data_IF_188966334872
#
_entry.id   IF_188966334872
#
_cell.length_a   1.000
_cell.length_b   1.000
_cell.length_c   1.000
_cell.angle_alpha   90.00
_cell.angle_beta   90.00
_cell.angle_gamma   90.00
#
_symmetry.space_group_name_H-M   'P 1'
#
loop_
_entity.id
_entity.type
_entity.pdbx_description
1 polymer ?
#
# COMPACT_ATOMS: atom_id res chain seq x y z
N UNK A 1 9.98 2.15 12.50
CA UNK A 1 9.41 0.93 11.66
C UNK A 1 10.12 1.98 10.24
N UNK A 2 9.18 2.54 9.50
CA UNK A 2 9.57 3.36 8.17
C UNK A 2 9.97 4.59 8.76
N UNK A 3 11.45 5.21 8.19
CA UNK A 3 11.78 6.47 7.81
C UNK A 3 12.23 7.33 6.89
N UNK A 4 11.87 8.44 6.49
CA UNK A 4 12.76 9.16 5.53
C UNK A 4 13.02 10.13 6.34
N UNK A 5 14.49 10.36 5.46
CA UNK A 5 15.17 11.92 6.00
C UNK A 5 15.99 12.61 4.97
N UNK A 6 15.16 13.32 5.06
CA UNK A 6 15.54 14.70 3.77
C UNK A 6 15.41 14.37 2.15
N UNK A 7 14.47 13.43 2.17
CA UNK A 7 14.18 12.62 0.92
C UNK A 7 13.91 13.48 -0.77
N UNK A 8 14.18 13.64 -1.63
CA UNK A 8 14.09 14.07 -2.68
C UNK A 8 13.68 13.30 -3.90
N UNK A 9 13.20 13.45 -4.94
CA UNK A 9 12.58 12.86 -5.70
C UNK A 9 12.44 13.39 -7.19
N UNK A 10 13.90 13.29 -8.03
CA UNK A 10 13.32 13.95 -9.30
C UNK A 10 13.46 13.40 -10.86
N UNK A 11 12.15 13.39 -11.40
CA UNK A 11 12.63 13.08 -12.64
C UNK A 11 13.14 14.00 -13.92
N UNK A 12 13.27 12.89 -14.70
CA UNK A 12 13.89 13.82 -16.17
C UNK A 12 12.40 13.76 -17.08
N UNK A 13 12.45 14.52 -17.63
CA UNK A 13 11.17 14.67 -18.65
C UNK A 13 11.91 15.52 -19.99
N UNK A 14 11.99 14.78 -20.84
CA UNK A 14 13.43 15.10 -21.71
C UNK A 14 14.50 15.97 -21.51
N UNK A 15 14.08 17.11 -21.39
CA UNK A 15 15.49 18.45 -21.11
C UNK A 15 14.65 18.86 -19.90
N UNK A 16 13.74 18.50 -19.08
CA UNK A 16 13.42 19.48 -18.16
C UNK A 16 13.41 18.22 -17.30
N UNK A 17 13.55 18.92 -15.82
CA UNK A 17 13.43 17.89 -14.51
C UNK A 17 12.11 18.54 -13.33
N UNK A 18 11.86 17.83 -13.43
CA UNK A 18 10.46 18.41 -12.28
C UNK A 18 11.20 17.33 -10.90
N UNK A 19 10.70 18.22 -9.96
CA UNK A 19 10.89 17.74 -8.73
C UNK A 19 9.18 17.55 -7.73
N UNK A 20 9.47 16.02 -7.87
CA UNK A 20 8.28 15.21 -7.53
C UNK A 20 8.00 15.19 -5.78
N UNK A 21 9.00 15.31 -5.04
CA UNK A 21 9.48 14.70 -3.79
C UNK A 21 10.60 16.12 -3.20
N UNK A 22 10.31 17.12 -2.59
CA UNK A 22 11.31 18.18 -2.24
C UNK A 22 11.63 18.27 -0.33
N UNK A 23 12.27 17.48 -0.22
CA UNK A 23 12.80 17.43 1.64
C UNK A 23 12.31 17.05 2.45
N UNK A 24 11.35 15.68 1.58
CA UNK A 24 10.25 15.25 2.78
C UNK A 24 11.02 14.38 3.80
N UNK A 25 10.95 14.46 5.49
CA UNK A 25 11.50 13.96 6.26
C UNK A 25 9.99 13.10 7.21
N UNK A 26 9.86 12.16 6.98
CA UNK A 26 8.49 11.31 7.84
C UNK A 26 9.07 10.08 9.04
N UNK A 27 8.44 10.21 9.76
CA UNK A 27 8.41 9.13 10.59
C UNK A 27 7.27 8.22 10.84
N UNK A 28 7.51 7.03 10.70
CA UNK A 28 6.03 5.65 10.65
C UNK A 28 6.06 5.06 11.22
N UNK A 29 5.61 5.15 12.79
CA UNK A 29 5.76 4.02 13.71
C UNK A 29 5.08 2.86 13.72
N UNK A 30 5.11 1.82 14.39
CA UNK A 30 4.36 0.41 13.76
C UNK A 30 3.11 0.44 14.26
N UNK A 31 2.51 -0.10 14.47
CA UNK A 31 0.62 0.03 14.26
C UNK A 31 -0.03 1.41 14.30
N UNK A 32 0.63 2.48 13.82
CA UNK A 32 0.02 4.02 12.93
C UNK A 32 -1.64 3.26 11.86
N UNK A 33 -1.92 4.45 12.42
CA UNK A 33 -2.99 4.43 10.81
C UNK A 33 -2.89 6.04 11.06
N UNK A 34 -2.01 5.94 9.34
CA UNK A 34 -2.20 7.60 8.66
C UNK A 34 -2.62 7.79 7.44
N UNK A 35 -2.90 8.99 7.14
CA UNK A 35 -3.27 9.21 5.87
C UNK A 35 -2.23 10.11 5.20
N UNK A 36 -2.04 10.06 3.53
CA UNK A 36 -1.22 11.08 3.26
C UNK A 36 -2.29 11.73 2.50
N UNK A 37 -2.51 12.95 2.34
CA UNK A 37 -3.67 13.76 1.45
C UNK A 37 -2.28 14.97 0.34
N UNK A 38 -3.25 15.43 -0.45
CA UNK A 38 -2.75 16.47 -1.51
C UNK A 38 -4.18 16.39 -2.52
N UNK A 39 -3.92 17.75 -3.44
CA UNK A 39 -4.50 17.52 -4.60
C UNK A 39 -3.58 16.64 -5.83
N UNK A 40 -4.41 16.14 -6.83
CA UNK A 40 -3.61 16.10 -7.89
C UNK A 40 -2.71 16.52 -8.65
N UNK A 41 -1.31 15.61 -8.69
CA UNK A 41 0.20 16.49 -9.04
C UNK A 41 0.89 17.35 -7.70
N UNK A 42 0.44 16.69 -6.53
CA UNK A 42 0.82 17.23 -5.39
C UNK A 42 2.15 16.13 -4.53
N UNK A 43 2.57 15.82 -5.95
CA UNK A 43 3.36 14.76 -5.24
C UNK A 43 3.27 13.55 -4.51
N UNK A 44 1.44 12.39 -4.02
CA UNK A 44 1.40 11.80 -3.41
C UNK A 44 1.92 10.41 -4.05
N UNK A 45 1.54 9.99 -5.08
CA UNK A 45 2.23 8.72 -5.70
C UNK A 45 3.57 8.25 -5.92
N UNK A 46 4.26 9.62 -5.95
CA UNK A 46 5.93 9.25 -6.05
C UNK A 46 6.20 9.23 -4.86
N UNK A 47 5.52 10.06 -3.31
CA UNK A 47 5.69 9.60 -2.47
C UNK A 47 5.42 8.23 -1.94
N UNK A 48 4.07 8.05 -2.31
CA UNK A 48 3.61 6.46 -2.22
C UNK A 48 4.51 5.12 -2.47
N UNK A 49 5.36 6.00 -4.00
CA UNK A 49 6.01 4.63 -4.49
C UNK A 49 7.53 4.37 -3.53
N UNK A 50 8.00 5.94 -3.21
CA UNK A 50 9.19 6.24 -2.09
C UNK A 50 9.40 5.01 -0.90
N UNK A 51 7.93 5.20 -0.12
CA UNK A 51 7.48 4.86 0.89
C UNK A 51 7.07 3.25 0.88
N UNK A 52 6.63 2.54 -0.27
CA UNK A 52 6.39 1.63 -0.77
C UNK A 52 7.43 0.47 -1.55
N UNK A 53 8.75 1.33 -1.12
CA UNK A 53 10.16 0.79 -2.06
C UNK A 53 9.58 0.49 -3.29
N UNK A 54 8.65 1.02 -4.18
CA UNK A 54 8.64 0.84 -5.60
C UNK A 54 9.67 1.82 -6.52
N UNK A 55 10.06 2.62 -5.88
CA UNK A 55 11.22 3.67 -6.06
C UNK A 55 12.28 3.77 -5.46
N UNK A 56 13.43 4.38 -5.82
CA UNK A 56 14.48 4.68 -4.98
C UNK A 56 14.02 6.68 -5.11
N UNK A 57 14.92 7.02 -4.04
CA UNK A 57 15.29 8.55 -3.88
C UNK A 57 16.20 8.53 -5.00
N UNK A 58 16.21 10.10 -5.34
CA UNK A 58 17.28 10.85 -5.95
C UNK A 58 18.29 11.09 -5.07
N UNK A 59 17.96 11.39 -3.80
CA UNK A 59 18.47 11.99 -2.53
C UNK A 59 18.08 11.59 -1.36
N UNK A 60 18.39 11.41 0.06
CA UNK A 60 18.13 11.67 1.65
C UNK A 60 18.32 10.00 1.24
N UNK A 61 17.71 9.79 2.26
CA UNK A 61 17.40 7.75 3.33
C UNK A 61 15.91 7.64 3.61
N UNK A 62 16.17 6.22 2.84
CA UNK A 62 14.88 5.49 3.22
C UNK A 62 15.21 4.19 4.42
N UNK A 63 15.07 4.57 5.50
CA UNK A 63 15.24 3.58 6.15
C UNK A 63 14.05 2.69 6.72
N UNK A 64 13.92 1.41 6.70
CA UNK A 64 13.40 -0.08 6.97
C UNK A 64 13.71 -0.36 8.00
N UNK A 65 13.16 -0.76 9.40
CA UNK A 65 13.17 -0.76 10.78
C UNK A 65 15.14 -0.37 11.20
N UNK A 66 15.43 0.38 10.88
CA UNK A 66 16.74 1.31 10.97
C UNK A 66 17.91 0.76 9.97
N UNK A 67 17.42 0.02 8.96
CA UNK A 67 18.20 0.24 7.96
C UNK A 67 18.39 0.87 6.76
N UNK A 68 19.06 1.67 6.04
CA UNK A 68 19.16 2.40 4.92
C UNK A 68 19.26 1.06 3.64
N UNK A 69 18.10 1.68 3.25
CA UNK A 69 17.30 0.77 1.57
C UNK A 69 17.86 1.44 0.56
N UNK A 70 18.17 3.11 -0.03
CA UNK A 70 17.85 3.83 -0.39
C UNK A 70 18.73 3.71 -1.43
N UNK A 71 19.59 2.59 -1.18
CA UNK A 71 20.98 2.19 -2.24
C UNK A 71 20.98 0.79 -2.68
N UNK A 72 20.36 0.39 -2.22
CA UNK A 72 19.99 -1.60 -2.58
C UNK A 72 19.76 -1.53 -4.26
N UNK A 73 20.00 -2.98 -4.52
CA UNK A 73 19.70 -2.97 -6.04
C UNK A 73 17.84 -3.22 -6.06
N UNK A 74 17.00 -3.21 -7.23
CA UNK A 74 15.95 -3.54 -7.51
C UNK A 74 15.49 -5.07 -6.87
N UNK A 75 16.67 -5.75 -6.45
CA UNK A 75 16.02 -7.24 -6.33
C UNK A 75 16.27 -7.66 -5.14
N UNK A 76 17.37 -6.72 -4.40
CA UNK A 76 17.47 -6.44 -3.15
C UNK A 76 16.08 -5.87 -2.32
N UNK A 77 15.36 -4.77 -3.01
CA UNK A 77 14.76 -3.59 -2.54
C UNK A 77 13.45 -4.94 -2.73
N UNK A 78 13.00 -5.85 -3.59
CA UNK A 78 11.41 -6.49 -4.25
C UNK A 78 11.29 -7.47 -3.14
N UNK A 79 13.03 -7.82 -2.69
CA UNK A 79 12.66 -9.00 -2.03
C UNK A 79 12.23 -8.63 -0.33
N UNK A 80 12.91 -7.07 -0.42
CA UNK A 80 12.22 -6.67 1.24
C UNK A 80 10.66 -6.04 0.84
N UNK A 81 10.43 -5.94 -0.60
CA UNK A 81 8.90 -4.99 -0.49
C UNK A 81 8.02 -6.16 -0.42
N UNK A 82 8.34 -7.56 -1.12
CA UNK A 82 7.47 -8.64 -0.62
C UNK A 82 6.80 -8.99 0.54
N UNK A 83 8.21 -9.00 1.06
CA UNK A 83 7.78 -8.64 3.09
C UNK A 83 7.31 -8.09 3.50
N UNK A 84 7.80 -6.74 3.51
CA UNK A 84 7.49 -6.01 4.59
C UNK A 84 6.27 -4.68 3.98
N UNK A 85 5.69 -5.05 2.71
CA UNK A 85 4.97 -4.25 2.42
C UNK A 85 3.52 -5.39 1.79
N UNK A 86 2.15 -4.62 1.63
CA UNK A 86 1.14 -5.29 0.62
C UNK A 86 0.15 -4.36 0.15
N UNK A 87 0.53 -4.31 -0.74
CA UNK A 87 -0.27 -2.95 -1.68
C UNK A 87 -1.96 -3.39 -1.82
N UNK A 88 -2.45 -2.06 -1.84
CA UNK A 88 -4.10 -2.60 -1.74
C UNK A 88 -4.26 -1.06 -2.88
N UNK A 89 -4.59 -1.08 -4.15
CA UNK A 89 -4.85 0.07 -5.01
C UNK A 89 -6.55 0.48 -5.23
N UNK A 90 -6.11 1.40 -6.35
CA UNK A 90 -7.81 1.93 -6.38
C UNK A 90 -8.25 1.05 -7.91
N UNK A 91 -7.52 0.02 -8.40
CA UNK A 91 -8.05 -0.14 -9.58
C UNK A 91 -8.36 -1.57 -9.18
N UNK A 92 -7.96 -2.38 -7.96
CA UNK A 92 -7.60 -3.66 -7.85
C UNK A 92 -6.40 -4.28 -7.74
N UNK A 93 -6.17 -4.28 -9.34
CA UNK A 93 -4.85 -4.47 -9.83
C UNK A 93 -4.80 -6.38 -9.40
N UNK A 94 -5.94 -6.77 -9.73
CA UNK A 94 -6.01 -8.71 -10.12
C UNK A 94 -5.42 -8.82 -11.42
N UNK A 95 -5.00 -10.24 -11.42
CA UNK A 95 -4.43 -10.47 -12.89
C UNK A 95 -6.04 -11.13 -13.75
N UNK A 96 -6.47 -10.77 -14.26
CA UNK A 96 -7.61 -11.39 -14.94
C UNK A 96 -7.84 -12.92 -15.46
N UNK A 97 -6.60 -13.82 -15.76
CA UNK A 97 -5.98 -15.03 -16.03
C UNK A 97 -6.17 -15.67 -14.72
N UNK A 98 -5.78 -14.59 -13.82
CA UNK A 98 -5.98 -15.73 -12.35
C UNK A 98 -7.20 -15.83 -11.84
N UNK A 99 -7.70 -16.44 -10.98
CA UNK A 99 -8.59 -17.07 -9.83
C UNK A 99 -8.12 -16.11 -8.82
N UNK A 100 -9.53 -16.17 -8.16
CA UNK A 100 -9.74 -14.99 -6.90
C UNK A 100 -8.29 -15.86 -5.92
N UNK A 101 -8.34 -17.35 -5.54
CA UNK A 101 -7.38 -17.71 -4.78
C UNK A 101 -6.10 -17.68 -5.42
N UNK A 102 -5.41 -17.71 -6.72
CA UNK A 102 -4.57 -17.75 -7.18
C UNK A 102 -4.10 -16.18 -7.21
N UNK A 103 -4.66 -14.91 -7.59
CA UNK A 103 -4.52 -13.88 -7.39
C UNK A 103 -4.34 -13.39 -5.93
N UNK A 104 -4.90 -14.21 -4.75
CA UNK A 104 -4.11 -13.79 -3.30
C UNK A 104 -2.87 -14.41 -3.20
N UNK A 105 -2.59 -15.46 -3.81
CA UNK A 105 -1.38 -16.78 -3.39
C UNK A 105 -0.09 -15.71 -4.39
N UNK A 106 -0.43 -15.03 -4.67
CA UNK A 106 0.51 -14.39 -5.67
C UNK A 106 1.95 -13.70 -5.41
N UNK A 107 1.87 -13.31 -4.17
CA UNK A 107 3.17 -12.48 -3.45
C UNK A 107 3.68 -13.95 -3.26
N UNK A 108 3.32 -14.81 -2.68
CA UNK A 108 3.79 -16.09 -2.30
C UNK A 108 4.71 -16.77 -3.67
N UNK A 109 4.55 -16.50 -4.40
CA UNK A 109 4.94 -17.10 -5.41
C UNK A 109 6.60 -16.62 -5.95
N UNK A 110 6.57 -15.25 -5.67
CA UNK A 110 7.73 -14.35 -5.63
C UNK A 110 8.51 -13.54 -4.88
N UNK A 111 8.32 -15.14 -3.67
CA UNK A 111 9.20 -14.72 -2.42
C UNK A 111 10.36 -15.34 -2.65
N UNK A 112 11.19 -15.00 -2.60
CA UNK A 112 13.00 -15.28 -2.74
C UNK A 112 13.37 -16.57 -1.50
N UNK A 113 12.71 -16.13 0.07
CA UNK A 113 13.06 -17.19 0.94
C UNK A 113 12.23 -18.42 1.45
N UNK A 114 12.60 -19.11 2.16
CA UNK A 114 10.97 -19.87 2.48
C UNK A 114 10.38 -19.55 3.65
N UNK A 115 9.22 -20.03 2.73
CA UNK A 115 7.91 -19.16 4.11
C UNK A 115 7.90 -20.33 4.81
N UNK A 116 7.29 -19.65 6.26
CA UNK A 116 6.60 -20.16 7.27
C UNK A 116 5.41 -20.50 7.82
N UNK A 117 5.30 -20.72 6.57
CA UNK A 117 3.37 -21.03 6.38
C UNK A 117 3.22 -21.70 4.88
N UNK A 118 1.80 -22.38 4.59
CA UNK A 118 1.80 -22.66 3.72
C UNK A 118 0.40 -22.00 3.43
N UNK A 119 1.39 -21.51 1.72
CA UNK A 119 0.58 -19.76 1.09
C UNK A 119 -1.08 -20.28 1.08
N UNK A 120 -1.09 -21.33 0.63
CA UNK A 120 -2.32 -21.68 -0.06
C UNK A 120 -3.57 -21.91 0.96
N UNK A 121 -3.34 -22.72 2.57
CA UNK A 121 -3.99 -22.54 3.67
C UNK A 121 -4.15 -21.60 4.09
N UNK A 122 -3.30 -20.20 4.45
CA UNK A 122 -3.05 -19.02 4.67
C UNK A 122 -4.50 -17.66 3.34
N UNK A 123 -3.95 -18.30 2.41
CA UNK A 123 -5.00 -18.03 1.21
C UNK A 123 -6.40 -18.07 1.63
N UNK A 124 -6.52 -19.37 2.25
CA UNK A 124 -8.08 -19.95 2.17
C UNK A 124 -8.66 -18.83 3.13
N UNK A 125 -7.79 -19.28 4.49
CA UNK A 125 -7.87 -18.36 5.72
C UNK A 125 -8.15 -16.97 5.58
N UNK A 126 -7.81 -15.83 5.04
CA UNK A 126 -7.72 -14.85 4.55
C UNK A 126 -8.98 -14.54 3.65
N UNK A 127 -9.56 -15.56 2.51
CA UNK A 127 -10.76 -15.45 1.45
C UNK A 127 -11.60 -15.45 2.84
N UNK A 128 -11.84 -16.50 3.91
CA UNK A 128 -13.46 -16.83 4.83
C UNK A 128 -13.24 -15.44 5.82
N UNK A 129 -11.64 -15.32 6.04
CA UNK A 129 -11.93 -13.53 6.99
C UNK A 129 -12.60 -12.78 6.38
N UNK A 130 -12.42 -12.37 5.07
CA UNK A 130 -13.04 -11.39 4.12
C UNK A 130 -14.18 -11.45 3.77
N UNK A 131 -14.85 -12.86 3.79
CA UNK A 131 -16.12 -13.22 3.28
C UNK A 131 -16.14 -13.19 2.09
N UNK A 132 -15.23 -13.88 1.44
CA UNK A 132 -15.12 -14.34 -0.64
C UNK A 132 -14.78 -15.37 -0.49
N UNK A 133 -14.41 -16.67 0.45
CA UNK A 133 -14.02 -18.20 0.25
C UNK A 133 -15.01 -18.65 -0.77
N UNK A 134 -16.12 -18.47 -0.80
CA UNK A 134 -17.55 -19.00 -1.84
C UNK A 134 -16.75 -18.32 -3.31
N UNK A 135 -15.88 -17.51 -3.83
CA UNK A 135 -15.55 -17.05 -4.58
C UNK A 135 -14.18 -17.12 -5.20
N UNK A 136 -13.60 -18.28 -4.72
CA UNK A 136 -12.22 -18.90 -4.62
C UNK A 136 -11.62 -19.04 -5.65
N UNK A 137 -12.79 -19.94 -6.88
CA UNK A 137 -12.46 -20.23 -8.17
C UNK A 137 -13.03 -19.50 -9.29
N UNK A 138 -13.77 -18.43 -9.05
CA UNK A 138 -13.70 -17.56 -9.46
C UNK A 138 -12.92 -16.31 -10.01
N UNK A 139 -12.80 -15.68 -11.47
CA UNK A 139 -12.28 -14.77 -11.97
C UNK A 139 -12.74 -13.45 -11.23
N UNK A 140 -11.60 -12.51 -11.63
CA UNK A 140 -11.87 -11.18 -10.96
C UNK A 140 -12.89 -10.42 -12.10
N UNK A 141 -13.27 -10.50 -13.56
CA UNK A 141 -14.09 -9.93 -14.13
C UNK A 141 -15.92 -10.91 -13.76
N UNK A 142 -15.68 -11.76 -12.91
CA UNK A 142 -16.77 -12.57 -12.27
C UNK A 142 -17.58 -11.98 -11.30
N UNK A 143 -16.69 -11.20 -10.75
CA UNK A 143 -17.71 -10.98 -8.74
C UNK A 143 -17.36 -9.22 -9.15
N UNK A 144 -17.99 -8.62 -8.03
CA UNK A 144 -18.20 -7.46 -8.12
C UNK A 144 -17.04 -6.56 -7.56
N UNK A 145 -16.81 -4.82 -7.99
CA UNK A 145 -15.50 -4.51 -7.44
C UNK A 145 -15.63 -4.58 -5.79
N UNK A 146 -16.35 -4.58 -5.35
CA UNK A 146 -16.29 -4.61 -3.24
C UNK A 146 -15.67 -5.92 -3.09
N UNK A 147 -16.01 -6.98 -4.11
CA UNK A 147 -15.47 -8.41 -4.08
C UNK A 147 -13.91 -8.18 -4.01
N UNK A 148 -13.91 -7.88 -5.01
CA UNK A 148 -12.00 -7.15 -5.89
C UNK A 148 -11.53 -6.62 -5.28
N UNK A 149 -12.24 -6.15 -4.28
CA UNK A 149 -11.33 -5.01 -3.18
C UNK A 149 -10.91 -6.00 -1.87
N UNK A 150 -11.84 -6.84 -1.51
CA UNK A 150 -11.84 -7.57 -0.51
C UNK A 150 -10.40 -8.79 -1.15
N UNK A 151 -10.44 -9.18 -2.19
CA UNK A 151 -9.66 -9.90 -2.66
C UNK A 151 -8.23 -9.48 -2.80
N UNK A 152 -7.70 -8.19 -3.34
CA UNK A 152 -6.95 -7.64 -3.12
C UNK A 152 -6.38 -7.18 -1.60
N UNK A 153 -7.34 -6.57 -0.61
CA UNK A 153 -6.79 -6.93 1.06
C UNK A 153 -6.24 -7.91 1.48
N UNK A 154 -6.64 -8.97 0.98
CA UNK A 154 -6.24 -10.88 1.03
C UNK A 154 -5.14 -10.88 0.72
N UNK A 155 -4.81 -10.59 -0.73
CA UNK A 155 -3.29 -10.50 -1.09
C UNK A 155 -2.43 -9.17 -0.73
N UNK A 156 -2.46 -8.82 -0.43
CA UNK A 156 -1.67 -7.51 0.45
C UNK A 156 -1.38 -8.45 1.56
N UNK A 157 -2.17 -9.33 2.46
CA UNK A 157 -1.69 -9.71 3.66
C UNK A 157 -1.50 -10.83 3.65
N UNK A 158 -1.19 -11.50 2.71
CA UNK A 158 -0.54 -12.83 2.40
C UNK A 158 1.29 -13.21 2.87
N UNK A 159 1.38 -12.41 2.88
CA UNK A 159 2.82 -12.27 3.10
C UNK A 159 3.00 -11.76 5.04
N UNK A 160 2.24 -11.67 5.45
CA UNK A 160 2.28 -10.92 6.91
C UNK A 160 2.91 -9.64 6.65
N UNK A 161 2.78 -8.61 5.76
CA UNK A 161 3.93 -7.87 5.67
C UNK A 161 3.43 -6.75 7.16
N UNK A 162 4.73 -5.80 7.57
CA UNK A 162 4.46 -4.85 8.46
C UNK A 162 3.64 -3.52 8.60
N UNK A 163 3.76 -3.55 6.93
CA UNK A 163 2.85 -2.53 6.43
C UNK A 163 1.95 -2.35 5.24
N UNK A 164 0.85 -1.50 5.18
CA UNK A 164 -0.14 -1.76 4.17
C UNK A 164 -0.24 -0.52 3.71
N UNK A 165 -0.48 -0.17 2.72
CA UNK A 165 -0.80 0.48 1.37
C UNK A 165 -1.35 0.86 0.59
N UNK A 166 -1.81 1.94 0.90
CA UNK A 166 -3.52 1.50 0.14
C UNK A 166 -3.85 3.45 -0.51
N UNK A 167 -3.87 2.98 -1.63
CA UNK A 167 -4.19 3.95 -2.68
C UNK A 167 -5.61 4.32 -2.79
N UNK A 168 -6.06 5.06 -2.65
CA UNK A 168 -7.52 5.23 -3.12
C UNK A 168 -8.20 3.88 -2.75
N UNK A 169 -8.14 3.40 -1.55
CA UNK A 169 -8.88 2.08 -1.30
C UNK A 169 -10.10 1.89 -1.94
N UNK A 170 -11.17 3.31 -1.96
CA UNK A 170 -12.85 3.03 -2.18
C UNK A 170 -13.10 4.00 -3.42
N UNK A 171 -11.94 4.29 -4.22
CA UNK A 171 -12.24 5.33 -5.16
C UNK A 171 -13.00 5.30 -6.77
N UNK A 172 -12.93 3.47 -6.06
CA UNK A 172 -13.60 2.77 -7.64
C UNK A 172 -15.01 2.36 -6.65
N UNK A 173 -15.35 1.94 -5.41
CA UNK A 173 -16.59 1.85 -5.17
C UNK A 173 -17.83 2.59 -5.06
N UNK A 174 -19.00 2.09 -4.73
CA UNK A 174 -20.14 2.84 -3.85
C UNK A 174 -19.86 3.04 -2.81
N UNK A 175 -21.05 4.03 -2.05
CA UNK A 175 -20.75 4.74 -0.79
C UNK A 175 -20.46 3.61 0.03
N UNK A 176 -21.87 2.47 0.32
CA UNK A 176 -22.08 1.78 0.69
C UNK A 176 -20.92 0.74 1.33
N UNK A 177 -20.23 0.22 0.01
CA UNK A 177 -19.72 -0.76 0.04
C UNK A 177 -18.12 -0.12 0.63
N UNK A 178 -17.57 1.13 -0.24
CA UNK A 178 -16.70 1.75 0.56
C UNK A 178 -16.25 1.99 1.93
N UNK A 179 -17.61 2.20 2.51
CA UNK A 179 -17.63 2.18 3.86
C UNK A 179 -17.11 1.09 4.69
N UNK A 180 -17.92 0.03 3.85
CA UNK A 180 -17.35 -1.17 4.77
C UNK A 180 -16.05 -1.82 4.28
N UNK A 181 -15.30 -1.39 3.00
CA UNK A 181 -14.03 -1.21 3.17
C UNK A 181 -12.90 -0.71 4.15
N UNK A 182 -13.31 0.61 4.29
CA UNK A 182 -12.93 1.69 5.26
C UNK A 182 -13.21 0.94 6.53
N UNK A 183 -14.40 0.30 6.95
CA UNK A 183 -14.23 -0.34 7.81
C UNK A 183 -13.38 -1.36 8.77
N UNK A 184 -13.13 -2.31 7.41
CA UNK A 184 -12.16 -3.25 7.32
C UNK A 184 -10.97 -2.84 7.49
N UNK A 185 -10.44 -1.48 6.97
CA UNK A 185 -9.00 -1.07 7.68
C UNK A 185 -8.88 -1.12 8.52
N UNK A 186 -9.61 -0.66 9.21
CA UNK A 186 -9.56 0.42 10.99
C UNK A 186 -9.47 -0.80 11.29
N UNK A 187 -10.03 -1.89 11.17
CA UNK A 187 -10.14 -3.36 12.33
C UNK A 187 -9.05 -4.05 12.16
N UNK A 188 -8.86 -4.10 10.45
CA UNK A 188 -6.73 -4.59 10.45
C UNK A 188 -5.70 -3.82 11.43
N UNK A 189 -6.26 -2.27 11.28
CA UNK A 189 -4.80 -1.70 12.37
C UNK A 189 -5.48 -1.60 14.20
N UNK A 190 -7.08 -1.54 13.87
CA UNK A 190 -7.02 -1.90 15.82
C UNK A 190 -6.59 -2.81 16.01
N UNK A 191 -7.17 -4.42 15.54
CA UNK A 191 -7.49 -5.36 16.13
C UNK A 191 -5.86 -6.45 15.50
N UNK A 192 -5.34 -6.17 14.78
CA UNK A 192 -4.35 -6.83 14.41
C UNK A 192 -2.72 -6.19 14.36
N UNK A 193 -2.97 -5.05 15.06
CA UNK A 193 -2.04 -4.01 14.72
C UNK A 193 -1.04 -3.66 13.24
N UNK A 194 -1.67 -4.11 12.21
CA UNK A 194 -1.07 -3.88 11.19
C UNK A 194 -1.07 -2.27 10.77
N UNK A 195 0.20 -1.99 10.79
CA UNK A 195 0.32 -0.28 10.39
C UNK A 195 0.29 -0.20 8.35
N UNK A 196 -0.94 0.90 9.06
CA UNK A 196 -1.77 1.35 7.28
C UNK A 196 -1.06 3.20 7.12
N UNK A 197 -0.67 3.39 6.15
CA UNK A 197 -0.70 4.36 4.99
C UNK A 197 -2.14 4.05 3.93
N UNK A 198 -2.98 5.16 4.07
CA UNK A 198 -3.50 5.80 3.46
C UNK A 198 -3.48 6.93 2.13
N UNK A 199 -3.84 6.95 0.53
CA UNK A 199 -3.23 7.63 0.40
C UNK A 199 -4.51 8.31 -0.55
N UNK A 200 -5.15 9.14 -0.38
CA UNK A 200 -6.43 9.81 -0.63
C UNK A 200 -6.54 10.88 -0.64
N UNK A 201 -7.20 12.13 -1.60
CA UNK A 201 -7.46 13.37 -1.79
C UNK A 201 -9.08 13.67 -0.96
N UNK A 202 -9.84 12.73 -0.27
CA UNK A 202 -11.27 12.79 0.03
C UNK A 202 -10.70 12.77 1.58
N UNK A 203 -11.21 14.01 2.13
CA UNK A 203 -11.24 14.52 3.55
C UNK A 203 -12.02 13.62 4.63
N UNK A 204 -13.14 13.29 4.14
CA UNK A 204 -13.55 12.31 4.99
C UNK A 204 -12.91 11.23 4.79
N UNK A 205 -12.49 10.23 4.47
CA UNK A 205 -11.27 9.00 4.41
C UNK A 205 -10.22 9.62 5.01
N UNK A 206 -9.95 10.47 5.03
CA UNK A 206 -8.79 11.14 6.03
C UNK A 206 -9.21 11.01 7.23
N UNK A 207 -10.05 11.58 7.39
CA UNK A 207 -10.51 12.01 8.92
C UNK A 207 -10.64 10.84 10.02
N UNK A 208 -10.52 9.69 9.54
CA UNK A 208 -10.32 7.96 9.96
C UNK A 208 -9.13 7.35 10.62
N UNK A 209 -7.92 8.35 10.16
CA UNK A 209 -6.84 8.00 10.71
C UNK A 209 -6.41 9.43 11.72
N UNK A 210 -5.49 8.70 12.59
CA UNK A 210 -5.25 9.50 13.56
C UNK A 210 -3.77 10.59 13.35
N UNK A 211 -3.00 10.37 12.31
CA UNK A 211 -1.93 11.17 11.64
C UNK A 211 -2.17 11.12 10.26
N UNK A 212 -1.68 12.38 10.37
CA UNK A 212 -2.18 13.12 8.78
C UNK A 212 -1.25 13.75 8.38
N UNK A 213 -0.47 13.69 6.85
CA UNK A 213 0.02 14.17 6.09
C UNK A 213 -0.03 14.74 4.91
N UNK A 214 0.00 16.19 5.23
CA UNK A 214 -0.31 16.75 3.74
C UNK A 214 0.61 17.10 3.33
N UNK A 215 0.63 17.25 1.52
CA UNK A 215 1.62 17.32 0.55
C UNK A 215 0.93 18.18 -0.26
N UNK A 216 1.94 19.38 -0.28
CA UNK A 216 1.50 20.81 -1.25
C UNK A 216 2.80 20.78 -2.35
N UNK A 217 3.11 20.87 -3.39
CA UNK A 217 4.35 20.89 -4.63
C UNK A 217 5.00 19.82 -4.16
N UNK A 218 5.10 19.13 -3.84
CA UNK A 218 6.59 17.85 -3.66
C UNK A 218 7.16 18.21 -1.67
N UNK A 219 6.17 18.67 -1.37
CA UNK A 219 6.43 19.66 0.02
C UNK A 219 5.31 18.85 1.13
N UNK A 220 5.90 19.02 2.66
CA UNK A 220 4.92 18.49 3.49
C UNK A 220 4.79 19.87 4.11
N UNK A 221 3.04 20.24 4.18
CA UNK A 221 2.30 21.23 4.79
C UNK A 221 1.53 21.09 6.01
N UNK A 222 1.72 21.74 6.79
CA UNK A 222 1.20 22.32 8.31
C UNK A 222 -0.83 21.33 8.15
N UNK A 223 -1.30 22.25 6.87
CA UNK A 223 -2.98 21.54 6.21
C UNK A 223 -3.11 22.71 5.48
N UNK A 224 -4.12 22.29 4.59
CA UNK A 224 -5.13 23.09 3.41
C UNK A 224 -5.73 24.12 3.69
#
# INVERSE_FOLDING_TARGET
MLKLQNVYKTYRLGEEYVQAVDNISIDIKEKEYVSILGTSGSGKSTLMYLVGLLEQPSSGKILVEGKDVSKLSDDELSNIRNHFVGFIFQQFNLINKFTVLENVMLPAKYSKTKLDFDPKERALDLLKKFDIIGRKDFYPNKISGGQQQRVAIARALLMKPKLILADEPTGNLDSKTGEEILKLLERLNKEEKVTIILVTHDKEVAKRTKKKIYIKDGKIVEKY
#
